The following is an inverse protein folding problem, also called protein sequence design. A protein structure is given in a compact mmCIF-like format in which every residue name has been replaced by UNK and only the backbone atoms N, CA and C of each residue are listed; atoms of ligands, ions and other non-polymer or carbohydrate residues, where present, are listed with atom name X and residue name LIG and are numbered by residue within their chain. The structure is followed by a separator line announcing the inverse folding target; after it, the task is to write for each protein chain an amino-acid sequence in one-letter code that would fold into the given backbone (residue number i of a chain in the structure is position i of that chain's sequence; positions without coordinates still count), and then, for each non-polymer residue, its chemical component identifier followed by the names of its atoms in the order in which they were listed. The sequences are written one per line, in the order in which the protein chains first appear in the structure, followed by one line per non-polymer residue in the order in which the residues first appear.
data_IF_099764278115
#
_entry.id   IF_099764278115
#
_cell.length_a   1.000
_cell.length_b   1.000
_cell.length_c   1.000
_cell.angle_alpha   90.00
_cell.angle_beta   90.00
_cell.angle_gamma   90.00
#
_symmetry.space_group_name_H-M   'P 1'
#
loop_
_entity.id
_entity.type
_entity.pdbx_description
1 polymer ?
#
# COMPACT_ATOMS: atom_id res chain seq x y z
N UNK A 1 -23.54 -10.92 -9.11
CA UNK A 1 -24.76 -10.54 -7.59
C UNK A 1 -23.97 -9.55 -6.39
N UNK A 2 -24.02 -8.12 -6.41
CA UNK A 2 -23.65 -7.69 -5.44
C UNK A 2 -24.52 -7.35 -4.30
N UNK A 3 -24.25 -7.12 -2.98
CA UNK A 3 -24.81 -7.14 -1.81
C UNK A 3 -24.51 -5.24 -2.00
N UNK A 4 -26.09 -5.28 -2.05
CA UNK A 4 -25.60 -2.99 -1.23
C UNK A 4 -25.28 -3.62 0.16
N UNK A 5 -24.39 -3.15 0.37
CA UNK A 5 -23.67 -2.73 2.12
C UNK A 5 -24.23 -1.18 2.07
N UNK A 6 -24.64 -0.44 1.74
CA UNK A 6 -24.59 1.24 2.22
C UNK A 6 -26.35 0.98 2.83
N UNK A 7 -27.11 0.49 2.94
CA UNK A 7 -28.12 0.42 4.13
C UNK A 7 -27.48 -0.14 5.51
N UNK A 8 -26.92 -0.96 5.76
CA UNK A 8 -26.83 -1.46 6.61
C UNK A 8 -25.75 -0.15 7.71
N UNK A 9 -24.77 0.34 6.72
CA UNK A 9 -23.77 1.08 7.29
C UNK A 9 -24.77 2.32 7.60
N UNK A 10 -25.72 3.07 7.12
CA UNK A 10 -26.29 3.83 7.85
C UNK A 10 -27.19 3.94 9.39
N UNK A 11 -27.74 2.58 9.24
CA UNK A 11 -28.07 2.10 10.66
C UNK A 11 -27.21 2.06 11.96
N UNK A 12 -26.20 1.38 11.68
CA UNK A 12 -25.03 1.54 12.62
C UNK A 12 -24.69 2.78 13.27
N UNK A 13 -24.26 3.61 12.23
CA UNK A 13 -24.28 5.31 12.56
C UNK A 13 -25.08 5.94 13.51
N UNK A 14 -26.21 5.77 13.38
CA UNK A 14 -27.29 6.48 13.74
C UNK A 14 -27.18 5.97 15.57
N UNK A 15 -27.38 4.37 15.23
CA UNK A 15 -27.46 3.89 16.70
C UNK A 15 -26.44 4.06 17.71
N UNK A 16 -25.65 4.15 17.55
CA UNK A 16 -24.36 4.55 18.35
C UNK A 16 -24.09 6.29 18.76
N UNK A 17 -24.98 7.17 17.75
CA UNK A 17 -24.70 8.55 17.99
C UNK A 17 -25.57 8.79 19.69
N UNK A 18 -26.36 7.95 19.46
CA UNK A 18 -27.58 7.98 20.64
C UNK A 18 -27.80 7.39 22.13
N UNK A 19 -26.81 6.30 22.29
CA UNK A 19 -26.47 5.34 22.99
C UNK A 19 -24.87 6.37 24.07
N UNK A 20 -24.28 6.58 23.25
CA UNK A 20 -22.94 7.14 23.95
C UNK A 20 -22.35 7.95 23.46
N UNK A 21 -23.00 9.31 23.73
CA UNK A 21 -22.44 10.66 23.33
C UNK A 21 -21.16 11.35 23.68
N UNK A 22 -21.05 10.51 24.97
CA UNK A 22 -19.93 10.67 26.08
C UNK A 22 -18.71 10.21 24.39
N UNK A 23 -18.58 8.58 24.46
CA UNK A 23 -17.52 8.15 23.57
C UNK A 23 -17.61 8.87 22.51
N UNK A 24 -18.37 9.01 21.90
CA UNK A 24 -18.38 9.56 20.02
C UNK A 24 -18.05 10.60 20.04
N UNK A 25 -17.78 11.64 21.42
CA UNK A 25 -17.58 13.17 21.72
C UNK A 25 -15.87 12.58 21.45
N UNK A 26 -15.42 11.85 22.65
CA UNK A 26 -13.68 11.40 22.96
C UNK A 26 -13.45 11.07 21.35
N UNK A 27 -14.38 10.07 21.10
CA UNK A 27 -13.85 9.55 19.40
C UNK A 27 -13.22 10.38 18.44
N UNK A 28 -14.16 11.74 18.71
CA UNK A 28 -14.16 13.30 17.72
C UNK A 28 -12.98 13.94 18.29
N UNK A 29 -12.44 13.80 19.46
CA UNK A 29 -11.52 14.58 20.07
C UNK A 29 -10.24 14.02 20.03
N UNK A 30 -10.07 12.53 20.17
CA UNK A 30 -9.17 11.87 19.97
C UNK A 30 -8.88 11.41 19.09
N UNK A 31 -9.06 12.51 17.74
CA UNK A 31 -8.96 11.69 16.30
C UNK A 31 -7.26 12.57 16.01
N UNK A 32 -6.48 12.56 16.69
CA UNK A 32 -4.85 13.15 16.41
C UNK A 32 -4.92 11.89 15.35
N UNK A 33 -5.43 11.69 14.21
CA UNK A 33 -4.68 11.43 13.05
C UNK A 33 -4.69 11.96 11.40
N UNK A 34 -4.75 13.33 11.70
CA UNK A 34 -4.57 14.50 10.45
C UNK A 34 -3.82 13.53 9.57
N UNK A 35 -4.60 12.99 8.27
CA UNK A 35 -3.41 12.62 7.37
C UNK A 35 -3.52 14.27 6.89
N UNK A 36 -1.60 14.52 6.73
CA UNK A 36 -1.27 15.26 6.30
C UNK A 36 -1.24 14.69 4.21
N UNK A 37 -2.30 15.32 3.45
CA UNK A 37 -1.84 15.01 2.29
C UNK A 37 -0.84 15.24 1.79
N UNK A 38 0.19 14.69 2.04
CA UNK A 38 2.20 14.90 1.20
C UNK A 38 1.55 14.39 0.06
N UNK A 39 2.37 15.76 -0.75
CA UNK A 39 2.99 15.38 -1.80
C UNK A 39 2.17 14.27 -2.73
N UNK A 40 1.54 14.17 -3.88
CA UNK A 40 1.40 13.21 -4.98
C UNK A 40 2.72 12.30 -5.16
N UNK A 41 2.51 10.96 -4.53
CA UNK A 41 3.16 10.27 -4.88
C UNK A 41 3.73 9.73 -6.33
N UNK A 42 5.19 9.69 -6.22
CA UNK A 42 6.01 9.17 -7.28
C UNK A 42 4.75 8.51 -8.55
N UNK A 43 5.16 9.14 -9.89
CA UNK A 43 3.88 8.66 -10.82
C UNK A 43 4.23 6.77 -10.59
N UNK A 44 3.01 6.39 -11.01
CA UNK A 44 3.18 4.45 -10.74
C UNK A 44 4.01 4.31 -11.55
N UNK A 45 4.30 4.80 -12.91
CA UNK A 45 5.59 4.33 -13.62
C UNK A 45 7.13 4.49 -12.64
N UNK A 46 7.73 5.41 -12.03
CA UNK A 46 8.66 5.77 -11.09
C UNK A 46 8.38 4.81 -10.72
N UNK A 47 7.52 4.64 -9.41
CA UNK A 47 7.71 3.53 -8.75
C UNK A 47 7.72 1.88 -8.96
N UNK A 48 7.30 1.92 -10.18
CA UNK A 48 7.59 0.55 -10.74
C UNK A 48 9.25 0.12 -11.38
N UNK A 49 9.82 1.45 -11.91
CA UNK A 49 11.09 1.81 -11.44
C UNK A 49 12.09 1.54 -11.02
N UNK A 50 11.48 2.08 -9.91
CA UNK A 50 12.39 2.28 -8.47
C UNK A 50 12.02 0.99 -7.76
N UNK A 51 11.22 -0.01 -7.89
CA UNK A 51 11.29 -1.38 -7.54
C UNK A 51 11.95 -2.29 -8.49
N UNK A 52 11.95 -2.18 -10.20
CA UNK A 52 12.75 -2.94 -10.73
C UNK A 52 14.11 -3.21 -10.22
N UNK A 53 14.66 -1.93 -10.14
CA UNK A 53 16.41 -1.67 -9.92
C UNK A 53 16.61 -1.88 -8.10
N UNK A 54 15.79 -2.00 -7.12
CA UNK A 54 15.84 -2.54 -5.87
C UNK A 54 16.02 -4.27 -6.07
N UNK A 55 17.27 -4.22 -5.35
CA UNK A 55 17.50 -6.02 -4.95
C UNK A 55 16.49 -6.70 -4.33
N UNK A 56 16.53 -7.86 -4.58
CA UNK A 56 15.52 -9.12 -3.92
C UNK A 56 16.89 -9.80 -3.44
N UNK A 57 16.30 -10.46 -2.21
CA UNK A 57 17.59 -11.76 -1.04
C UNK A 57 16.41 -11.87 -0.68
N UNK A 58 17.12 -13.40 -0.59
CA UNK A 58 16.22 -14.47 0.59
C UNK A 58 16.95 -14.56 1.64
N UNK A 59 16.59 -14.36 2.82
CA UNK A 59 17.48 -13.64 4.03
C UNK A 59 16.76 -14.13 5.69
N UNK A 60 16.77 -14.51 6.48
CA UNK A 60 16.23 -15.24 7.81
C UNK A 60 16.68 -14.11 8.52
N UNK A 61 15.51 -13.69 9.52
CA UNK A 61 16.56 -13.11 10.83
C UNK A 61 16.62 -13.98 11.75
N UNK A 62 17.80 -12.91 12.90
CA UNK A 62 18.46 -13.60 13.73
C UNK A 62 17.73 -14.26 14.87
N UNK A 63 16.43 -14.13 15.04
CA UNK A 63 15.60 -14.43 15.82
C UNK A 63 14.44 -15.90 15.51
N UNK A 64 15.12 -15.94 13.91
CA UNK A 64 13.87 -16.86 13.04
C UNK A 64 14.93 -18.32 13.48
N UNK A 65 13.26 -19.13 13.18
CA UNK A 65 14.20 -20.53 13.30
C UNK A 65 15.29 -20.68 12.40
N UNK A 66 15.98 -21.57 11.86
CA UNK A 66 17.04 -21.79 10.91
C UNK A 66 16.32 -22.09 9.22
N UNK A 67 15.35 -22.96 9.42
CA UNK A 67 14.45 -23.29 8.31
C UNK A 67 13.49 -22.20 7.73
N UNK A 68 13.66 -20.76 8.72
CA UNK A 68 12.08 -19.70 7.76
C UNK A 68 13.35 -19.18 6.89
N UNK A 69 12.39 -18.81 5.69
CA UNK A 69 13.47 -18.19 4.65
C UNK A 69 12.09 -17.07 4.41
N UNK A 70 12.55 -15.77 4.19
CA UNK A 70 12.16 -14.14 3.94
C UNK A 70 12.62 -14.27 2.37
N UNK A 71 11.71 -13.55 1.88
CA UNK A 71 12.31 -13.13 0.33
C UNK A 71 11.79 -11.64 -0.05
N UNK A 72 12.77 -10.52 0.07
CA UNK A 72 12.11 -8.89 -0.65
C UNK A 72 13.35 -8.38 -0.12
N UNK A 73 13.22 -7.40 -0.31
CA UNK A 73 14.74 -6.31 -0.30
C UNK A 73 14.52 -5.93 1.46
N UNK A 74 15.83 -5.83 1.32
CA UNK A 74 16.28 -4.94 2.69
C UNK A 74 15.63 -3.58 3.06
N UNK A 75 15.14 -3.80 4.19
CA UNK A 75 14.87 -2.77 4.92
C UNK A 75 15.17 -0.92 4.13
N UNK A 76 16.73 -1.15 4.56
CA UNK A 76 17.61 -0.06 3.97
C UNK A 76 17.72 0.56 2.68
N UNK A 77 17.54 -0.63 1.80
CA UNK A 77 17.43 -0.46 0.62
C UNK A 77 15.83 0.37 0.02
N UNK A 78 14.57 -0.74 0.90
CA UNK A 78 13.21 -0.04 0.21
C UNK A 78 13.00 1.44 0.77
N UNK A 79 13.82 1.53 2.05
CA UNK A 79 13.74 3.23 2.50
C UNK A 79 14.31 4.21 1.71
N UNK A 80 15.85 3.76 1.10
CA UNK A 80 16.05 4.63 0.32
C UNK A 80 15.55 4.72 -1.15
N UNK A 81 15.11 3.92 -1.61
CA UNK A 81 14.46 4.04 -2.62
C UNK A 81 12.75 4.92 -2.57
N UNK A 82 12.21 4.73 -1.59
CA UNK A 82 10.72 5.22 -1.39
C UNK A 82 10.73 6.16 -0.93
N UNK A 83 11.48 6.77 0.65
CA UNK A 83 11.74 7.14 1.76
C UNK A 83 10.28 6.93 2.63
N UNK A 84 10.07 5.60 2.65
CA UNK A 84 8.56 5.37 3.03
C UNK A 84 8.79 4.89 4.49
N UNK A 85 8.04 4.98 5.56
CA UNK A 85 8.51 4.17 6.47
C UNK A 85 8.74 5.00 7.75
N UNK A 86 8.57 4.50 9.25
CA UNK A 86 9.19 5.59 10.26
C UNK A 86 10.27 5.36 10.38
N UNK A 87 11.37 4.55 10.05
CA UNK A 87 13.03 4.07 10.28
C UNK A 87 12.91 3.02 8.83
N UNK A 88 14.65 2.98 8.73
CA UNK A 88 15.41 1.95 7.99
C UNK A 88 15.31 0.47 8.53
N UNK A 89 14.63 0.09 9.57
CA UNK A 89 14.96 -1.35 9.78
C UNK A 89 14.00 -2.04 10.10
N UNK A 90 12.82 -1.62 9.38
CA UNK A 90 11.75 -2.55 8.81
C UNK A 90 10.72 -1.57 8.11
N UNK A 91 10.41 -2.37 7.16
CA UNK A 91 9.18 -2.02 5.65
C UNK A 91 7.86 -2.59 6.82
N UNK A 92 6.84 -1.38 6.77
CA UNK A 92 5.51 -1.79 7.19
C UNK A 92 4.86 -2.30 6.09
N UNK A 93 3.85 -3.09 6.22
CA UNK A 93 3.36 -4.27 5.20
C UNK A 93 2.18 -3.08 4.32
N UNK A 94 1.91 -2.12 5.06
CA UNK A 94 0.81 -0.86 4.48
C UNK A 94 2.20 -0.53 3.10
N UNK A 95 2.80 -0.49 3.23
CA UNK A 95 3.89 0.41 2.41
C UNK A 95 4.33 -0.61 1.47
N UNK A 96 4.88 -1.79 1.66
CA UNK A 96 5.27 -2.44 0.89
C UNK A 96 3.90 -3.18 -0.10
N UNK A 97 2.97 -3.29 0.66
CA UNK A 97 1.93 -3.20 -0.24
C UNK A 97 1.04 -2.21 -0.62
N UNK A 98 1.30 -1.01 -0.77
CA UNK A 98 1.32 0.10 -1.44
C UNK A 98 1.86 0.36 -2.53
N UNK A 99 3.44 -0.15 -2.44
CA UNK A 99 4.28 -0.22 -3.86
C UNK A 99 3.89 -0.90 -4.34
N UNK A 100 3.63 -2.46 -4.01
CA UNK A 100 3.14 -3.66 -4.82
C UNK A 100 1.90 -3.12 -5.79
N UNK A 101 1.10 -2.53 -5.25
CA UNK A 101 -0.57 -2.13 -5.87
C UNK A 101 0.10 -1.38 -6.79
N UNK A 102 0.94 -0.23 -6.45
CA UNK A 102 1.16 0.96 -7.88
C UNK A 102 2.23 0.31 -8.60
N UNK A 103 3.21 -0.61 -8.56
CA UNK A 103 3.74 -1.48 -9.47
C UNK A 103 2.85 -2.08 -10.31
N UNK A 104 2.13 -2.70 -9.94
CA UNK A 104 1.36 -3.71 -10.74
C UNK A 104 0.10 -2.89 -11.62
N UNK A 105 -0.01 -1.84 -11.28
CA UNK A 105 -1.10 -0.74 -12.00
C UNK A 105 -0.31 0.09 -13.43
N UNK A 106 0.89 0.04 -12.86
CA UNK A 106 2.07 0.81 -13.90
C UNK A 106 2.51 -0.34 -14.96
N UNK A 107 2.65 -1.37 -14.53
CA UNK A 107 3.01 -3.17 -15.50
C UNK A 107 1.47 -3.14 -16.34
N UNK A 108 0.09 -3.07 -15.79
CA UNK A 108 -0.84 -3.18 -16.48
C UNK A 108 -0.44 -2.29 -17.77
N UNK A 109 -0.81 -1.33 -17.03
CA UNK A 109 -0.89 -0.34 -18.39
C UNK A 109 0.62 -0.21 -19.26
N UNK A 110 1.48 -0.34 -19.32
CA UNK A 110 2.95 -1.12 -20.25
C UNK A 110 2.26 -2.09 -20.84
N UNK A 111 1.66 -2.92 -20.08
CA UNK A 111 1.22 -4.21 -21.37
C UNK A 111 0.32 -3.86 -22.44
N UNK A 112 -0.67 -3.12 -21.81
CA UNK A 112 -1.78 -2.44 -22.57
C UNK A 112 -1.52 -1.87 -23.82
N UNK A 113 -0.19 -0.85 -23.36
CA UNK A 113 0.64 -0.07 -24.77
C UNK A 113 0.81 -0.96 -25.44
N UNK A 114 1.72 -2.11 -25.09
CA UNK A 114 2.42 -2.88 -25.68
C UNK A 114 1.21 -3.81 -26.43
N UNK A 115 0.97 -4.05 -26.23
CA UNK A 115 -0.33 -5.28 -26.93
C UNK A 115 -0.96 -4.30 -28.49
N UNK A 116 -0.97 -2.78 -27.68
CA UNK A 116 -1.68 -2.23 -28.83
C UNK A 116 -0.37 -1.92 -29.89
N UNK A 117 0.64 -1.56 -29.48
CA UNK A 117 1.26 -1.77 -30.14
C UNK A 117 1.96 -2.71 -31.15
N UNK A 118 1.78 -3.71 -30.79
CA UNK A 118 2.21 -5.15 -31.47
C UNK A 118 1.07 -5.24 -32.51
N UNK A 119 -0.38 -4.83 -32.14
CA UNK A 119 -1.11 -5.41 -32.67
C UNK A 119 -1.12 -3.61 -34.08
N UNK A 120 -0.60 -2.92 -34.15
CA UNK A 120 -0.20 -1.76 -35.12
C UNK A 120 0.47 -2.48 -36.22
N UNK A 121 1.47 -3.09 -35.64
CA UNK A 121 2.77 -3.84 -36.19
C UNK A 121 2.90 -4.71 -37.15
N UNK A 122 1.64 -5.79 -36.74
CA UNK A 122 1.08 -6.36 -37.04
C UNK A 122 -0.19 -6.62 -38.47
N UNK A 123 -0.44 -5.09 -38.94
CA UNK A 123 -1.57 -4.75 -39.64
C UNK A 123 -0.52 -4.18 -40.96
#
# INVERSE_FOLDING_TARGET
MWVDTRRGRVRARTAARTRHPLAWFHSILTRKRGVAVQTPPASAGEVLERLVDMPLSVWTYGFDHESVRHLGPMAQDFATAFGLGSNDRRIAMVDANGVCMASVQALYRRVIALEAEVERLRR
#
